data_IF_301428618787
#
_entry.id   IF_301428618787
#
_cell.length_a   1.000
_cell.length_b   1.000
_cell.length_c   1.000
_cell.angle_alpha   90.00
_cell.angle_beta   90.00
_cell.angle_gamma   90.00
#
_symmetry.space_group_name_H-M   'P 1'
#
loop_
_entity.id
_entity.type
_entity.pdbx_description
1 polymer ?
#
# COMPACT_ATOMS: atom_id res chain seq x y z
N UNK A 1 -16.16 8.46 9.43
CA UNK A 1 -16.00 6.79 9.40
C UNK A 1 -16.06 6.66 11.03
N UNK A 2 -17.08 5.41 11.56
CA UNK A 2 -17.59 5.21 12.19
C UNK A 2 -16.19 4.83 13.46
N UNK A 3 -15.43 5.19 14.69
CA UNK A 3 -14.16 4.62 15.09
C UNK A 3 -15.21 3.80 16.44
N UNK A 4 -14.39 2.58 16.13
CA UNK A 4 -14.50 1.56 17.27
C UNK A 4 -13.51 1.20 18.16
N UNK A 5 -12.46 1.58 18.37
CA UNK A 5 -11.24 1.13 19.31
C UNK A 5 -10.78 0.88 19.03
N UNK A 6 -10.43 0.40 17.43
CA UNK A 6 -9.94 -0.92 16.61
C UNK A 6 -9.36 -0.53 15.30
N UNK A 7 -7.97 -0.63 15.34
CA UNK A 7 -7.46 -0.82 14.04
C UNK A 7 -8.21 -1.74 12.73
N UNK A 8 -7.90 -1.06 11.42
CA UNK A 8 -8.57 -2.05 10.41
C UNK A 8 -7.37 -3.25 10.12
N UNK A 9 -7.67 -4.28 9.86
CA UNK A 9 -6.83 -5.65 9.85
C UNK A 9 -7.36 -6.24 8.14
N UNK A 10 -6.68 -5.43 7.19
CA UNK A 10 -6.88 -5.86 5.90
C UNK A 10 -5.85 -7.46 5.33
N UNK A 11 -6.68 -8.45 5.47
CA UNK A 11 -6.31 -9.84 4.77
C UNK A 11 -6.16 -8.92 3.00
N UNK A 12 -4.65 -9.44 2.53
CA UNK A 12 -4.41 -9.80 1.97
C UNK A 12 -4.82 -11.19 0.90
N UNK A 13 -5.87 -11.27 0.07
CA UNK A 13 -6.06 -12.72 -0.42
C UNK A 13 -5.08 -13.12 -1.07
N UNK A 14 -4.49 -12.69 -1.82
CA UNK A 14 -3.58 -13.66 -2.65
C UNK A 14 -2.46 -13.00 -3.22
N UNK A 15 -1.78 -12.41 -1.70
CA UNK A 15 -0.31 -11.85 -1.50
C UNK A 15 0.23 -11.05 -2.91
N UNK A 16 -0.83 -11.11 -4.12
CA UNK A 16 0.06 -10.92 -5.66
C UNK A 16 -0.14 -9.25 -5.70
N UNK A 17 0.91 -8.57 -5.92
CA UNK A 17 1.15 -7.14 -6.77
C UNK A 17 0.43 -7.29 -8.20
N UNK A 18 -0.28 -8.25 -8.41
CA UNK A 18 -0.57 -8.68 -9.97
C UNK A 18 -2.16 -8.20 -9.80
N UNK A 19 -2.60 -8.57 -8.88
CA UNK A 19 -4.08 -7.87 -8.34
C UNK A 19 -4.68 -9.00 -6.70
N UNK A 20 -5.20 -8.01 -5.89
CA UNK A 20 -5.61 -8.74 -4.62
C UNK A 20 -6.65 -8.41 -4.13
N UNK A 21 -7.60 -8.28 -3.60
CA UNK A 21 -8.52 -8.10 -2.41
C UNK A 21 -7.89 -7.67 -0.88
N UNK A 22 -8.38 -6.94 -0.39
CA UNK A 22 -7.53 -6.44 1.30
C UNK A 22 -9.48 -6.28 1.83
N UNK A 23 -9.64 -7.47 2.55
CA UNK A 23 -10.81 -7.27 3.26
C UNK A 23 -10.24 -6.90 5.00
N UNK A 24 -11.42 -6.11 5.70
CA UNK A 24 -11.07 -6.34 6.76
C UNK A 24 -12.07 -7.53 7.43
N UNK A 25 -10.99 -7.95 8.89
CA UNK A 25 -11.81 -9.09 9.55
C UNK A 25 -12.98 -9.10 10.00
N UNK A 26 -13.08 -7.58 10.53
CA UNK A 26 -14.75 -7.45 11.20
C UNK A 26 -15.83 -6.87 9.90
N UNK A 27 -15.36 -7.23 8.19
CA UNK A 27 -16.16 -6.60 7.46
C UNK A 27 -16.04 -5.30 7.26
N UNK A 28 -15.28 -4.28 8.08
CA UNK A 28 -15.61 -2.86 7.64
C UNK A 28 -15.23 -2.18 7.00
N UNK A 29 -14.14 -2.84 5.74
CA UNK A 29 -13.87 -2.59 4.88
C UNK A 29 -13.63 -3.52 4.12
N UNK A 30 -13.24 -3.01 2.64
CA UNK A 30 -12.77 -3.73 1.67
C UNK A 30 -11.91 -2.99 0.31
N UNK A 31 -11.04 -3.21 0.06
CA UNK A 31 -10.36 -2.62 -0.83
C UNK A 31 -9.84 -3.54 -2.29
N UNK A 32 -9.84 -3.01 -3.07
CA UNK A 32 -9.40 -4.57 -4.25
C UNK A 32 -8.50 -3.43 -4.88
N UNK A 33 -7.52 -4.18 -5.48
CA UNK A 33 -6.28 -4.00 -6.30
C UNK A 33 -6.35 -4.54 -7.61
N UNK A 34 -6.69 -3.92 -8.49
CA UNK A 34 -6.75 -5.02 -10.25
C UNK A 34 -6.11 -4.34 -10.96
N UNK A 35 -5.24 -5.03 -11.84
CA UNK A 35 -4.41 -5.16 -12.98
C UNK A 35 -5.88 -4.59 -13.93
N UNK A 36 -5.77 -3.19 -14.80
CA UNK A 36 -6.44 -2.95 -15.94
C UNK A 36 -5.83 -2.95 -17.26
N UNK A 37 -4.90 -2.50 -17.24
CA UNK A 37 -3.77 -2.68 -18.09
C UNK A 37 -2.98 -3.27 -18.22
N UNK A 38 -2.21 -4.70 -18.96
CA UNK A 38 -0.91 -4.51 -18.83
C UNK A 38 0.03 -5.29 -20.33
N UNK A 39 0.39 -4.89 -20.85
CA UNK A 39 1.67 -4.69 -21.93
C UNK A 39 2.88 -5.18 -21.58
N UNK A 40 3.85 -5.24 -22.57
CA UNK A 40 4.97 -5.59 -22.49
C UNK A 40 5.58 -4.15 -22.21
N UNK A 41 5.16 -2.70 -22.08
CA UNK A 41 5.97 -1.62 -21.65
C UNK A 41 5.16 -1.33 -20.54
N UNK A 42 4.69 -1.52 -19.54
CA UNK A 42 3.15 -0.54 -19.04
C UNK A 42 2.22 -1.54 -18.31
N UNK A 43 2.10 -1.35 -16.98
CA UNK A 43 1.56 -2.21 -16.35
C UNK A 43 0.48 -1.03 -15.33
N UNK A 44 -0.67 -1.02 -15.56
CA UNK A 44 -1.69 0.32 -14.47
C UNK A 44 -2.57 -0.75 -13.99
N UNK A 45 -2.50 -0.85 -12.37
CA UNK A 45 -3.17 -1.34 -11.24
C UNK A 45 -4.10 0.16 -10.92
N UNK A 46 -5.31 -0.46 -10.61
CA UNK A 46 -6.44 0.34 -10.03
C UNK A 46 -6.94 -0.14 -8.57
N UNK A 47 -6.69 0.92 -7.29
CA UNK A 47 -7.15 0.76 -6.32
C UNK A 47 -8.81 1.00 -6.06
N UNK A 48 -9.63 0.30 -5.80
CA UNK A 48 -11.02 0.45 -5.02
C UNK A 48 -11.03 0.38 -4.30
N UNK A 49 -12.11 1.30 -3.79
CA UNK A 49 -12.53 0.74 -2.25
C UNK A 49 -14.02 1.06 -2.12
N UNK A 50 -14.89 -0.21 -1.69
CA UNK A 50 -15.69 -0.45 -2.14
C UNK A 50 -17.15 0.40 -0.75
N UNK A 51 -16.00 1.02 -0.20
CA UNK A 51 -17.34 2.03 0.69
C UNK A 51 -17.15 3.31 0.18
N UNK A 52 -16.43 3.88 -1.19
CA UNK A 52 -16.58 4.80 -1.74
C UNK A 52 -17.88 4.96 -2.55
N UNK A 53 -18.55 6.10 -2.12
CA UNK A 53 -19.72 6.11 -2.90
C UNK A 53 -19.24 6.44 -4.77
N UNK A 54 -18.13 6.77 -4.99
CA UNK A 54 -17.31 7.43 -5.97
C UNK A 54 -17.10 6.23 -7.14
N UNK A 55 -17.67 6.03 -8.38
CA UNK A 55 -17.41 5.39 -9.75
C UNK A 55 -16.00 5.17 -9.76
N UNK A 56 -15.16 6.27 -9.07
CA UNK A 56 -13.61 6.30 -9.73
C UNK A 56 -12.89 5.48 -8.97
N UNK A 57 -11.91 4.98 -9.14
CA UNK A 57 -10.44 4.81 -8.30
C UNK A 57 -9.71 5.43 -7.23
N UNK A 58 -9.98 5.01 -6.39
CA UNK A 58 -9.37 5.56 -4.89
C UNK A 58 -7.76 6.01 -5.00
N UNK A 59 -6.81 4.84 -6.01
CA UNK A 59 -5.94 5.33 -6.38
C UNK A 59 -5.79 4.84 -7.71
N UNK A 60 -4.44 5.22 -8.99
CA UNK A 60 -4.35 4.48 -10.07
C UNK A 60 -2.81 4.22 -10.06
N UNK A 61 -2.34 3.44 -10.13
CA UNK A 61 -0.26 2.90 -10.36
C UNK A 61 -0.50 2.67 -11.53
N UNK A 62 0.48 3.69 -12.35
CA UNK A 62 0.91 3.73 -13.72
C UNK A 62 2.25 3.20 -13.77
N UNK A 63 2.82 1.91 -13.53
CA UNK A 63 4.10 1.59 -13.84
C UNK A 63 4.57 1.39 -15.38
N UNK A 64 5.33 1.81 -15.70
CA UNK A 64 5.95 1.93 -17.19
C UNK A 64 6.69 1.20 -17.39
N UNK A 65 7.99 0.63 -17.90
CA UNK A 65 8.93 -0.39 -18.28
C UNK A 65 9.04 -1.55 -17.34
N UNK A 66 9.19 -2.86 -17.56
CA UNK A 66 9.49 -3.77 -16.79
C UNK A 66 10.92 -3.41 -15.60
N UNK A 67 10.27 -3.28 -14.24
CA UNK A 67 11.66 -2.50 -13.14
C UNK A 67 11.81 -1.14 -13.43
N UNK A 68 10.81 -0.58 -13.79
CA UNK A 68 10.87 1.03 -13.78
C UNK A 68 9.59 1.48 -12.57
N UNK A 69 9.88 2.59 -12.08
CA UNK A 69 8.60 3.37 -11.35
C UNK A 69 7.69 4.69 -12.54
N UNK A 70 6.43 4.50 -12.73
CA UNK A 70 6.00 5.26 -13.35
C UNK A 70 5.58 6.62 -12.64
N UNK A 71 3.92 6.60 -12.69
CA UNK A 71 3.15 7.17 -11.92
C UNK A 71 2.08 7.35 -10.93
N UNK A 72 1.52 7.81 -10.18
CA UNK A 72 0.69 7.57 -9.46
C UNK A 72 -0.30 9.23 -9.17
N UNK A 73 -1.79 8.23 -8.71
CA UNK A 73 -2.51 9.22 -8.79
C UNK A 73 -3.41 8.79 -7.50
N UNK A 74 -3.39 9.67 -6.44
CA UNK A 74 -4.32 9.58 -5.16
C UNK A 74 -5.64 10.10 -5.42
N UNK A 75 -6.95 9.40 -5.79
CA UNK A 75 -8.52 9.77 -5.60
C UNK A 75 -8.30 11.09 -6.90
N UNK A 76 -8.81 12.65 -7.08
CA UNK A 76 -9.10 12.86 -7.94
C UNK A 76 -7.63 14.09 -8.22
N UNK A 77 -6.70 13.80 -7.40
CA UNK A 77 -5.84 14.17 -7.60
C UNK A 77 -4.78 14.26 -9.03
N UNK A 78 -3.97 15.65 -9.40
CA UNK A 78 -3.29 15.00 -10.19
C UNK A 78 -2.26 14.13 -10.63
N UNK A 79 -2.16 13.36 -11.75
CA UNK A 79 -0.99 12.44 -12.06
C UNK A 79 0.68 12.75 -11.34
N UNK A 80 1.14 11.92 -10.23
CA UNK A 80 2.51 12.40 -10.48
C UNK A 80 3.80 11.25 -10.15
N UNK A 81 5.31 11.93 -10.38
CA UNK A 81 6.03 10.69 -10.51
C UNK A 81 5.88 9.85 -9.07
N UNK A 82 6.15 8.66 -9.07
CA UNK A 82 6.12 7.43 -8.15
C UNK A 82 7.77 7.72 -7.22
N UNK A 83 8.96 8.41 -7.80
CA UNK A 83 9.88 8.71 -7.19
C UNK A 83 9.57 10.14 -6.50
N UNK A 84 8.77 11.19 -7.09
CA UNK A 84 8.80 12.01 -6.38
C UNK A 84 7.34 11.49 -5.32
N UNK A 85 6.68 11.20 -5.97
CA UNK A 85 5.97 10.60 -4.60
C UNK A 85 6.40 9.74 -3.43
N UNK A 86 7.19 8.84 -3.53
CA UNK A 86 8.22 7.79 -2.98
C UNK A 86 9.25 8.45 -2.97
N UNK A 87 10.08 9.28 -2.21
CA UNK A 87 11.35 9.79 -2.01
C UNK A 87 12.33 8.81 -1.06
N UNK A 88 13.48 8.50 -1.51
CA UNK A 88 14.49 7.70 -0.90
C UNK A 88 14.92 8.77 0.73
N UNK A 89 14.57 8.27 1.41
CA UNK A 89 15.11 9.05 2.80
C UNK A 89 16.72 9.63 2.77
N UNK A 90 17.40 8.64 2.54
CA UNK A 90 19.08 9.46 2.38
C UNK A 90 19.17 8.88 0.97
N UNK A 91 19.75 9.72 -0.17
CA UNK A 91 20.35 9.71 -0.80
C UNK A 91 21.56 8.10 -1.41
N UNK A 92 22.53 7.51 -0.29
CA UNK A 92 22.94 6.83 -0.60
C UNK A 92 22.09 5.92 0.38
N UNK A 93 21.27 5.64 1.25
CA UNK A 93 20.36 5.03 2.18
C UNK A 93 19.75 3.19 1.00
N UNK A 94 19.37 2.77 2.03
CA UNK A 94 18.02 1.81 1.34
C UNK A 94 16.91 2.08 0.57
N UNK A 95 17.02 1.54 -0.85
CA UNK A 95 15.47 2.04 -1.49
C UNK A 95 14.38 1.39 -0.84
N UNK A 96 14.32 0.34 0.16
CA UNK A 96 12.82 0.09 0.82
C UNK A 96 12.69 0.91 2.09
N UNK A 97 13.84 2.28 2.12
CA UNK A 97 13.20 3.18 3.35
C UNK A 97 12.98 4.31 2.86
N UNK A 98 11.64 4.81 2.40
CA UNK A 98 10.89 5.79 1.41
C UNK A 98 10.09 6.65 2.50
N UNK A 99 9.69 7.80 2.49
CA UNK A 99 8.77 8.85 2.67
C UNK A 99 8.10 9.58 1.44
N UNK A 100 6.58 10.06 1.74
CA UNK A 100 5.89 10.27 1.24
C UNK A 100 5.03 11.02 1.93
N UNK A 101 4.32 12.21 1.09
CA UNK A 101 3.55 12.77 1.42
C UNK A 101 2.16 12.69 1.48
N UNK A 102 1.05 12.03 2.40
CA UNK A 102 -0.54 11.22 2.53
C UNK A 102 -1.37 12.85 1.85
N UNK A 103 -2.66 12.33 1.23
CA UNK A 103 -3.61 12.98 1.16
C UNK A 103 -4.13 14.14 2.78
N UNK A 104 -3.68 13.80 3.57
CA UNK A 104 -4.15 14.77 4.53
C UNK A 104 -2.86 15.80 5.01
N UNK A 105 -1.98 15.98 3.89
CA UNK A 105 -0.77 16.99 3.99
C UNK A 105 0.62 16.39 5.16
N UNK A 106 0.47 15.31 5.72
CA UNK A 106 1.79 14.89 6.72
C UNK A 106 2.05 14.40 5.92
N UNK A 107 3.79 13.70 6.18
CA UNK A 107 4.49 12.54 6.00
C UNK A 107 5.07 11.63 6.67
N UNK A 108 4.74 10.70 5.90
CA UNK A 108 4.72 9.15 6.60
C UNK A 108 6.06 8.24 5.87
N UNK A 109 6.80 7.65 6.66
CA UNK A 109 7.53 6.22 6.45
C UNK A 109 7.81 5.56 5.93
N UNK A 110 7.75 4.52 5.20
CA UNK A 110 8.00 3.34 5.09
C UNK A 110 9.50 2.21 4.99
N UNK A 111 9.20 1.39 5.68
CA UNK A 111 10.85 0.78 5.75
C UNK A 111 10.56 -0.50 6.04
N UNK A 112 11.26 -1.60 4.86
CA UNK A 112 11.37 -3.05 5.26
C UNK A 112 12.06 -3.78 5.97
N UNK A 113 11.18 -4.48 7.28
CA UNK A 113 11.94 -5.02 8.02
C UNK A 113 12.78 -4.66 9.31
N UNK A 114 12.65 -3.39 9.74
CA UNK A 114 13.18 -2.36 10.23
C UNK A 114 12.42 -2.77 11.78
N UNK A 115 11.59 -3.25 12.18
CA UNK A 115 10.95 -3.81 13.49
C UNK A 115 11.00 -5.59 13.32
N UNK A 116 11.01 -6.14 14.52
CA UNK A 116 10.62 -7.62 14.59
C UNK A 116 9.17 -7.89 13.73
N UNK A 117 9.44 -9.06 13.31
CA UNK A 117 7.85 -9.01 12.65
C UNK A 117 7.26 -8.60 11.84
N UNK A 118 7.59 -7.60 11.33
CA UNK A 118 6.93 -6.83 10.17
C UNK A 118 7.45 -6.72 9.19
N UNK A 119 7.00 -6.95 8.31
CA UNK A 119 7.78 -6.83 6.53
C UNK A 119 8.16 -5.76 6.24
N UNK A 120 6.59 -4.73 6.81
CA UNK A 120 6.74 -3.16 6.28
C UNK A 120 6.34 -2.71 7.35
N UNK A 121 6.85 -1.48 7.83
CA UNK A 121 6.22 -0.67 8.49
C UNK A 121 6.14 0.74 8.28
N UNK A 122 4.73 1.29 8.52
CA UNK A 122 4.93 2.72 8.31
C UNK A 122 4.83 3.39 9.57
N UNK A 123 5.41 4.63 9.10
CA UNK A 123 5.67 5.60 10.64
C UNK A 123 5.05 7.44 10.51
N UNK A 124 4.90 7.75 11.08
CA UNK A 124 4.72 9.10 11.10
C UNK A 124 6.21 9.90 11.14
N UNK A 125 6.06 10.93 11.33
CA UNK A 125 6.91 12.31 11.45
C UNK A 125 7.51 11.80 13.02
N UNK A 126 6.44 11.55 14.25
CA UNK A 126 7.24 11.17 15.52
C UNK A 126 7.18 10.05 15.60
N UNK A 127 7.83 8.95 14.71
CA UNK A 127 8.28 7.84 15.20
C UNK A 127 6.85 6.42 15.52
N UNK A 128 5.55 7.70 15.58
CA UNK A 128 4.53 6.69 15.72
C UNK A 128 4.16 5.67 15.38
N UNK A 129 3.65 4.10 15.01
CA UNK A 129 3.34 3.16 14.12
C UNK A 129 2.13 3.65 13.43
N UNK A 130 1.80 3.63 12.38
CA UNK A 130 0.45 4.09 11.65
C UNK A 130 0.07 2.68 10.67
N UNK A 131 0.73 1.98 10.29
CA UNK A 131 0.01 0.71 9.65
C UNK A 131 1.44 -0.23 9.38
N UNK A 132 2.00 -1.49 9.09
CA UNK A 132 2.55 -2.15 8.81
C UNK A 132 1.69 -3.71 8.01
N UNK A 133 2.82 -4.05 7.48
CA UNK A 133 2.24 -5.31 6.56
C UNK A 133 3.29 -6.38 6.92
N UNK A 134 2.53 -7.37 7.26
CA UNK A 134 2.79 -8.92 7.78
C UNK A 134 2.32 -10.23 6.44
N UNK A 135 3.90 -10.99 6.50
CA UNK A 135 3.66 -12.08 5.77
C UNK A 135 3.18 -13.63 6.80
N UNK A 136 2.92 -13.98 6.38
CA UNK A 136 1.49 -15.46 6.75
C UNK A 136 3.34 -16.25 7.71
N UNK A 137 2.72 -17.04 8.21
CA UNK A 137 3.91 -17.28 9.14
C UNK A 137 4.53 -19.16 8.10
N UNK A 138 5.62 -19.00 8.01
CA UNK A 138 6.30 -20.31 7.32
C UNK A 138 5.99 -21.37 7.59
N UNK A 139 5.09 -21.86 6.29
CA UNK A 139 4.37 -23.31 6.67
C UNK A 139 3.37 -23.39 7.04
N UNK A 140 2.22 -22.36 7.16
CA UNK A 140 0.85 -22.14 7.26
C UNK A 140 0.29 -22.35 5.95
N UNK A 141 -1.09 -22.93 6.03
CA UNK A 141 -1.97 -22.27 4.77
C UNK A 141 -3.34 -22.05 4.89
N UNK A 142 -3.72 -21.22 4.48
CA UNK A 142 -4.87 -20.50 4.44
C UNK A 142 -5.99 -20.62 3.46
N UNK A 143 -7.21 -21.52 3.23
CA UNK A 143 -7.65 -21.82 1.90
C UNK A 143 -8.76 -20.38 1.80
N UNK A 144 -8.16 -19.83 0.97
CA UNK A 144 -8.60 -18.47 0.30
C UNK A 144 -8.30 -17.36 0.47
N UNK A 145 -6.82 -17.51 1.65
CA UNK A 145 -6.03 -16.03 1.88
C UNK A 145 -4.60 -16.59 1.93
N UNK A 146 -4.19 -15.74 1.19
CA UNK A 146 -2.40 -15.36 1.52
C UNK A 146 -1.94 -15.74 3.02
N UNK A 147 -2.67 -15.19 3.84
CA UNK A 147 -2.24 -15.44 5.37
C UNK A 147 -1.21 -14.14 5.71
N UNK A 148 -1.31 -12.91 4.17
CA UNK A 148 -0.48 -11.62 4.57
C UNK A 148 -1.65 -10.68 4.87
N UNK A 149 -1.34 -9.61 5.24
CA UNK A 149 -2.59 -8.51 6.59
C UNK A 149 -1.67 -7.23 6.26
N UNK A 150 -2.41 -6.36 5.80
CA UNK A 150 -2.03 -4.72 6.22
C UNK A 150 -2.78 -3.98 7.08
N UNK A 151 -2.35 -4.13 8.57
CA UNK A 151 -2.70 -3.55 9.50
C UNK A 151 -2.83 -2.21 9.51
N UNK A 152 -3.77 -1.23 9.91
CA UNK A 152 -3.95 0.54 9.86
C UNK A 152 -4.73 0.84 11.03
N UNK A 153 -3.20 1.46 11.88
CA UNK A 153 -4.12 2.12 13.32
C UNK A 153 -5.25 2.65 12.89
N UNK A 154 -6.11 2.87 13.92
CA UNK A 154 -7.56 3.67 14.17
C UNK A 154 -7.13 5.40 14.06
N UNK A 155 -6.33 5.87 14.03
CA UNK A 155 -6.08 7.01 13.97
C UNK A 155 -6.08 7.48 12.65
N UNK A 156 -5.36 6.78 11.94
CA UNK A 156 -5.25 6.56 10.40
C UNK A 156 -6.09 6.17 9.40
N UNK A 157 -7.15 5.80 9.51
CA UNK A 157 -8.18 5.13 9.05
C UNK A 157 -8.65 5.97 7.31
N UNK A 158 -8.47 6.86 7.69
CA UNK A 158 -8.79 7.91 6.84
C UNK A 158 -7.89 7.60 5.86
N UNK A 159 -6.44 7.11 5.48
CA UNK A 159 -5.42 7.18 4.95
C UNK A 159 -4.88 5.96 4.18
N UNK A 160 -5.93 5.12 4.67
CA UNK A 160 -5.92 3.63 4.29
C UNK A 160 -5.84 3.48 2.51
N UNK A 161 -6.39 4.10 1.82
CA UNK A 161 -6.13 4.56 0.10
C UNK A 161 -4.47 4.69 -0.47
N UNK A 162 -4.49 5.74 0.49
CA UNK A 162 -3.05 6.17 0.43
C UNK A 162 -1.84 5.43 0.66
N UNK A 163 -2.42 4.62 2.19
CA UNK A 163 -1.17 3.41 2.41
C UNK A 163 -1.47 2.27 2.23
N UNK A 164 -2.28 1.82 1.10
CA UNK A 164 -2.38 0.40 0.27
C UNK A 164 -1.55 1.06 -1.22
N UNK A 165 -2.00 2.06 -1.57
CA UNK A 165 -1.25 2.93 -3.20
C UNK A 165 0.33 2.77 -2.62
N UNK A 166 0.92 3.48 -1.37
CA UNK A 166 2.23 3.49 -1.07
C UNK A 166 2.83 2.06 -0.91
N UNK A 167 2.17 0.98 -0.21
CA UNK A 167 2.42 0.03 0.25
C UNK A 167 2.91 -1.06 -1.00
N UNK A 168 1.82 -0.92 -2.38
CA UNK A 168 2.00 -1.56 -3.47
C UNK A 168 3.07 -1.13 -4.03
N UNK A 169 3.65 0.28 -4.10
CA UNK A 169 4.98 0.53 -4.95
C UNK A 169 5.54 0.28 -3.73
N UNK A 170 6.24 0.32 -2.69
CA UNK A 170 7.06 -0.16 -1.95
C UNK A 170 7.40 -1.58 -1.78
N UNK A 171 6.60 -2.52 -2.25
CA UNK A 171 6.41 -3.95 -2.31
C UNK A 171 6.91 -4.43 -4.36
N UNK A 172 6.87 -3.03 -4.61
CA UNK A 172 7.11 -3.45 -6.16
C UNK A 172 8.46 -3.22 -6.33
N UNK A 173 9.14 -1.76 -5.39
CA UNK A 173 10.45 -1.54 -5.48
C UNK A 173 11.19 -2.89 -5.01
N UNK A 174 11.26 -3.80 -3.72
CA UNK A 174 11.37 -4.90 -2.99
C UNK A 174 11.35 -5.52 -4.61
N UNK A 175 10.51 -6.13 -5.06
CA UNK A 175 10.35 -7.11 -5.95
C UNK A 175 11.37 -7.35 -7.56
N UNK A 176 11.32 -5.80 -7.50
CA UNK A 176 12.32 -5.55 -8.69
C UNK A 176 13.38 -4.63 -8.55
N UNK A 177 14.13 -4.71 -7.33
CA UNK A 177 15.55 -4.38 -6.18
C UNK A 177 15.63 -3.07 -7.28
N UNK A 178 14.54 -1.94 -7.42
CA UNK A 178 14.93 -0.43 -7.59
C UNK A 178 15.02 0.63 -6.36
#
# INVERSE_FOLDING_TARGET
MTVYGMPLFLEDLSGSLEGSDFVDIHGRMKLTLRCTLRDRTRAVYMVQNDQSHSRSPSAVLDFTAPGALGSITIGNARPMPMEQYLCKVSRFGSSKHRRFTASDGHTYTWAHRNKPDFEWTCLNEKDFLVAHYDLKTPGEHYVGSSGCTLTVDEAYLHLVDDLLASLIIMRHIHERNL
#
